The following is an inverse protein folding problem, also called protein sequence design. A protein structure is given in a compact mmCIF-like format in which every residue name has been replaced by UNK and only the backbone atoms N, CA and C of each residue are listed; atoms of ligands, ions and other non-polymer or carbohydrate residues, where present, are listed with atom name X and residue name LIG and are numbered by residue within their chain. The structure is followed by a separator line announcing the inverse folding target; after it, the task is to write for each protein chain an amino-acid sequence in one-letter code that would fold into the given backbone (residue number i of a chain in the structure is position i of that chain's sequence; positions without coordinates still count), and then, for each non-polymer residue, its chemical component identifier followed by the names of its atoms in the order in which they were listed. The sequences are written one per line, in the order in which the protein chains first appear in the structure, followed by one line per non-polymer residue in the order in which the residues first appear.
data_IF_469210809382
#
_entry.id   IF_469210809382
#
_cell.length_a   1.000
_cell.length_b   1.000
_cell.length_c   1.000
_cell.angle_alpha   90.00
_cell.angle_beta   90.00
_cell.angle_gamma   90.00
#
_symmetry.space_group_name_H-M   'P 1'
#
loop_
_entity.id
_entity.type
_entity.pdbx_description
1 polymer ?
#
# COMPACT_ATOMS: atom_id res chain seq x y z
N UNK A 1 56.43 13.00 42.33
CA UNK A 1 55.24 12.64 43.60
C UNK A 1 54.75 14.18 43.58
N UNK A 2 53.05 13.79 43.62
CA UNK A 2 51.70 14.44 43.50
C UNK A 2 51.06 13.77 42.50
N UNK A 3 49.96 12.88 42.73
CA UNK A 3 48.79 12.57 43.50
C UNK A 3 47.78 12.72 42.64
N UNK A 4 47.11 11.77 42.43
CA UNK A 4 45.63 11.87 42.37
C UNK A 4 44.72 12.69 42.91
N UNK A 5 43.40 13.08 42.36
CA UNK A 5 42.20 13.63 42.54
C UNK A 5 41.58 14.43 41.49
N UNK A 6 40.09 13.87 41.25
CA UNK A 6 39.32 14.43 41.04
C UNK A 6 38.42 15.36 39.71
N UNK A 7 37.78 14.47 38.63
CA UNK A 7 37.51 14.86 37.82
C UNK A 7 36.21 14.33 37.71
N UNK A 8 35.27 14.78 38.51
CA UNK A 8 33.78 14.60 38.92
C UNK A 8 32.88 14.48 37.45
N UNK A 9 32.22 13.43 36.69
CA UNK A 9 31.72 13.37 35.74
C UNK A 9 30.57 14.07 35.64
N UNK A 10 29.87 14.77 34.44
CA UNK A 10 28.55 15.10 34.38
C UNK A 10 28.31 13.85 33.59
N UNK A 11 27.43 12.77 33.56
CA UNK A 11 26.07 12.69 32.82
C UNK A 11 25.01 13.05 32.73
N UNK A 12 25.14 13.17 31.22
CA UNK A 12 24.36 13.85 30.52
C UNK A 12 22.95 12.68 30.09
N UNK A 13 22.23 12.72 30.94
CA UNK A 13 20.64 11.53 30.74
C UNK A 13 20.22 12.26 29.42
N UNK A 14 20.34 11.50 28.47
CA UNK A 14 19.62 11.93 27.49
C UNK A 14 18.43 11.29 27.55
N UNK A 15 17.16 11.82 27.48
CA UNK A 15 15.78 11.03 27.58
C UNK A 15 15.41 10.78 26.00
N UNK A 16 15.62 9.35 26.18
CA UNK A 16 15.14 8.69 24.81
C UNK A 16 13.17 8.80 25.15
N UNK A 17 12.72 9.66 24.24
CA UNK A 17 11.38 9.93 24.08
C UNK A 17 10.79 8.27 23.78
N UNK A 18 10.18 7.90 24.53
CA UNK A 18 9.18 6.24 24.87
C UNK A 18 8.43 6.90 23.88
N UNK A 19 8.32 6.17 22.63
CA UNK A 19 7.10 6.59 21.55
C UNK A 19 6.09 5.56 22.08
N UNK A 20 5.10 6.30 22.63
CA UNK A 20 3.67 6.02 23.27
C UNK A 20 2.73 4.64 22.20
N UNK A 21 2.87 3.76 22.44
CA UNK A 21 2.77 2.46 21.63
C UNK A 21 1.03 2.93 21.24
N UNK A 22 0.56 2.91 20.16
CA UNK A 22 -0.78 3.00 19.79
C UNK A 22 -1.41 1.81 20.77
N UNK A 23 -2.21 2.36 21.60
CA UNK A 23 -3.27 1.55 22.30
C UNK A 23 -4.36 0.63 21.27
N UNK A 24 -3.66 0.03 20.32
CA UNK A 24 -4.96 -0.99 19.31
C UNK A 24 -5.07 -2.28 20.74
N UNK A 25 -6.39 -2.64 20.69
CA UNK A 25 -6.55 -3.86 21.72
C UNK A 25 -5.80 -5.18 20.77
N UNK A 26 -5.53 -5.74 21.73
CA UNK A 26 -4.09 -7.23 21.41
C UNK A 26 -5.24 -7.88 20.98
N UNK A 27 -5.33 -8.18 19.68
CA UNK A 27 -6.16 -9.23 19.09
C UNK A 27 -5.85 -10.62 19.68
N UNK A 28 -6.63 -11.25 20.55
CA UNK A 28 -6.54 -12.38 20.89
C UNK A 28 -5.97 -13.51 20.15
N UNK A 29 -5.10 -14.18 21.00
CA UNK A 29 -4.47 -14.94 19.91
C UNK A 29 -5.30 -16.43 19.30
N UNK A 30 -5.02 -16.63 18.07
CA UNK A 30 -6.07 -17.07 17.23
C UNK A 30 -5.57 -18.49 17.36
N UNK A 31 -6.12 -19.49 17.73
CA UNK A 31 -5.59 -20.77 17.27
C UNK A 31 -4.80 -21.42 15.81
N UNK A 32 -3.57 -21.51 16.33
CA UNK A 32 -2.71 -21.94 15.37
C UNK A 32 -3.27 -23.23 14.41
N UNK A 33 -4.37 -23.81 14.11
CA UNK A 33 -4.52 -24.58 13.24
C UNK A 33 -6.31 -24.63 12.96
N UNK A 34 -7.16 -23.18 13.28
CA UNK A 34 -8.51 -22.93 12.72
C UNK A 34 -8.06 -22.85 11.36
N UNK A 35 -8.90 -23.23 10.23
CA UNK A 35 -8.62 -22.51 9.10
C UNK A 35 -9.53 -21.10 8.78
N UNK A 36 -9.22 -20.32 7.85
CA UNK A 36 -9.22 -19.13 8.11
C UNK A 36 -10.95 -18.60 7.65
N UNK A 37 -11.60 -19.46 7.04
CA UNK A 37 -12.91 -19.27 6.27
C UNK A 37 -14.09 -19.87 8.08
N UNK A 38 -13.54 -21.00 8.52
CA UNK A 38 -14.11 -21.61 9.82
C UNK A 38 -14.20 -20.30 11.19
N UNK A 39 -12.88 -19.89 11.03
CA UNK A 39 -12.79 -18.48 12.20
C UNK A 39 -13.53 -17.47 12.26
N UNK A 40 -13.55 -16.97 10.51
CA UNK A 40 -14.75 -15.84 9.78
C UNK A 40 -15.82 -16.26 9.86
N UNK A 41 -16.49 -17.19 10.06
CA UNK A 41 -17.95 -17.56 10.09
C UNK A 41 -18.07 -18.10 11.83
N UNK A 42 -17.32 -18.19 12.63
CA UNK A 42 -17.65 -18.46 13.95
C UNK A 42 -17.38 -17.15 14.97
N UNK A 43 -16.29 -16.36 14.66
CA UNK A 43 -16.35 -15.15 15.03
C UNK A 43 -17.24 -14.16 14.45
N UNK A 44 -17.85 -14.07 13.51
CA UNK A 44 -18.47 -13.19 12.65
C UNK A 44 -17.56 -11.89 12.17
N UNK A 45 -16.83 -11.93 12.21
CA UNK A 45 -15.50 -10.64 12.06
C UNK A 45 -14.32 -11.30 10.80
N UNK A 46 -14.19 -10.25 10.21
CA UNK A 46 -13.12 -10.74 8.74
C UNK A 46 -11.97 -9.37 9.06
N UNK A 47 -10.88 -9.71 9.20
CA UNK A 47 -9.67 -8.49 9.71
C UNK A 47 -9.37 -8.17 8.38
N UNK A 48 -8.90 -7.01 7.97
CA UNK A 48 -8.98 -6.46 7.05
C UNK A 48 -7.19 -5.45 7.22
N UNK A 49 -6.31 -5.90 6.24
CA UNK A 49 -5.08 -4.84 6.68
C UNK A 49 -5.27 -3.86 5.69
N UNK A 50 -5.01 -2.36 6.26
CA UNK A 50 -5.13 -1.39 5.14
C UNK A 50 -3.88 -0.43 5.26
N UNK A 51 -3.54 0.00 4.39
CA UNK A 51 -2.47 1.48 4.51
C UNK A 51 -3.16 2.54 4.58
N UNK A 52 -2.96 3.51 5.48
CA UNK A 52 -4.09 4.38 5.91
C UNK A 52 -3.98 5.80 5.05
N UNK A 53 -2.56 5.72 4.12
CA UNK A 53 -2.25 7.23 2.73
C UNK A 53 -2.37 6.31 1.66
N UNK A 54 -2.43 5.16 1.44
CA UNK A 54 -3.21 5.04 -0.15
C UNK A 54 -4.33 4.97 -0.44
N UNK A 55 -4.88 5.90 -0.57
CA UNK A 55 -6.02 6.65 -1.31
C UNK A 55 -5.86 6.90 -2.72
N UNK A 56 -6.12 6.33 -3.89
CA UNK A 56 -8.10 6.00 -3.42
C UNK A 56 -8.38 4.23 -3.05
N UNK A 57 -7.12 3.61 -3.02
CA UNK A 57 -7.02 2.21 -2.35
C UNK A 57 -7.84 1.96 -0.99
N UNK A 58 -6.56 2.63 0.13
CA UNK A 58 -7.78 2.66 1.55
C UNK A 58 -7.27 4.07 2.08
N UNK A 59 -8.07 4.86 2.67
CA UNK A 59 -7.28 6.43 2.85
C UNK A 59 -8.79 6.26 4.39
N UNK A 60 -7.64 6.36 5.94
CA UNK A 60 -8.25 6.54 7.12
C UNK A 60 -8.33 8.29 7.15
N UNK A 61 -9.51 8.50 7.73
CA UNK A 61 -9.74 9.64 7.56
C UNK A 61 -9.16 10.37 9.64
N UNK A 62 -8.39 11.16 9.11
CA UNK A 62 -7.77 11.92 10.20
C UNK A 62 -8.59 12.35 11.50
N UNK A 63 -9.84 12.56 11.42
CA UNK A 63 -10.81 13.32 11.99
C UNK A 63 -11.35 12.50 12.90
N UNK A 64 -12.47 11.50 12.16
CA UNK A 64 -13.38 10.38 12.53
C UNK A 64 -12.79 9.23 12.54
N UNK A 65 -11.29 8.96 12.22
CA UNK A 65 -10.85 7.62 12.10
C UNK A 65 -11.35 6.57 11.17
N UNK A 66 -12.32 6.89 10.10
CA UNK A 66 -13.07 6.39 9.67
C UNK A 66 -12.42 6.04 8.53
N UNK A 67 -12.36 4.27 7.97
CA UNK A 67 -11.71 4.10 6.68
C UNK A 67 -13.01 3.96 5.35
N UNK A 68 -12.29 4.64 4.31
CA UNK A 68 -12.51 4.43 3.12
C UNK A 68 -11.24 4.18 1.72
N UNK A 69 -12.10 4.32 0.46
CA UNK A 69 -11.59 3.76 -0.43
C UNK A 69 -12.04 2.13 -1.43
N UNK A 70 -11.61 2.33 -2.29
CA UNK A 70 -12.31 1.09 -3.45
C UNK A 70 -11.81 -0.36 -2.52
N UNK A 71 -10.82 -0.45 -2.18
CA UNK A 71 -10.12 -1.49 -0.98
C UNK A 71 -11.24 -2.01 -0.12
N UNK A 72 -11.13 -1.08 0.66
CA UNK A 72 -12.49 -0.89 1.75
C UNK A 72 -14.19 -1.42 1.77
N UNK A 73 -14.15 -0.26 0.60
CA UNK A 73 -15.86 -1.13 0.07
C UNK A 73 -15.57 -2.56 -0.43
N UNK A 74 -14.66 -2.73 -1.40
CA UNK A 74 -14.77 -4.37 -1.63
C UNK A 74 -14.37 -5.29 -0.80
N UNK A 75 -14.01 -5.02 0.17
CA UNK A 75 -13.88 -6.19 1.88
C UNK A 75 -14.96 -6.22 2.42
N UNK A 76 -15.85 -4.79 2.69
CA UNK A 76 -17.47 -4.75 3.34
C UNK A 76 -18.33 -5.67 2.62
N UNK A 77 -18.41 -5.56 1.07
CA UNK A 77 -19.04 -6.08 0.42
C UNK A 77 -18.27 -7.60 0.14
N UNK A 78 -17.50 -8.31 0.38
CA UNK A 78 -17.44 -9.38 0.55
C UNK A 78 -17.90 -10.47 2.20
N UNK A 79 -17.45 -9.45 3.07
CA UNK A 79 -17.74 -9.28 4.38
C UNK A 79 -19.34 -9.25 4.38
N UNK A 80 -20.18 -8.36 3.54
CA UNK A 80 -21.57 -8.57 4.09
C UNK A 80 -22.18 -10.02 3.19
N UNK A 81 -21.55 -10.39 1.82
CA UNK A 81 -22.14 -11.40 1.52
C UNK A 81 -21.77 -12.99 2.45
N UNK A 82 -20.66 -12.67 3.25
CA UNK A 82 -20.26 -13.67 4.35
C UNK A 82 -21.45 -13.83 5.75
N UNK A 83 -22.43 -12.68 5.50
CA UNK A 83 -22.61 -12.30 6.51
C UNK A 83 -21.91 -11.70 8.18
N UNK A 84 -21.03 -11.64 7.72
CA UNK A 84 -19.47 -11.22 8.83
C UNK A 84 -19.62 -9.49 8.75
N UNK A 85 -18.94 -9.03 9.95
CA UNK A 85 -18.47 -7.81 9.97
C UNK A 85 -16.97 -7.73 9.97
N UNK A 86 -16.74 -6.67 9.03
CA UNK A 86 -15.06 -5.76 8.51
C UNK A 86 -14.72 -5.54 9.89
N UNK A 87 -13.48 -5.97 10.26
CA UNK A 87 -12.47 -5.18 11.25
C UNK A 87 -11.24 -4.55 10.34
N UNK A 88 -11.14 -3.34 10.10
CA UNK A 88 -9.94 -3.04 9.51
C UNK A 88 -8.96 -2.16 10.54
N UNK A 89 -7.48 -2.39 10.18
CA UNK A 89 -6.56 -2.38 10.91
C UNK A 89 -5.24 -1.58 9.85
N UNK A 90 -4.72 -0.82 10.56
CA UNK A 90 -3.82 -0.12 9.56
C UNK A 90 -2.23 -1.04 9.82
N UNK A 91 -1.87 -0.87 8.84
CA UNK A 91 -0.90 -1.42 8.36
C UNK A 91 0.34 -1.64 7.33
N UNK A 92 1.45 -1.09 7.40
CA UNK A 92 2.47 -1.31 6.52
C UNK A 92 2.40 -2.37 5.19
N UNK A 93 3.45 -2.24 4.56
CA UNK A 93 3.64 -3.41 3.38
C UNK A 93 4.15 -4.89 4.13
N UNK A 94 5.27 -4.38 5.29
CA UNK A 94 5.81 -5.79 5.33
C UNK A 94 5.14 -6.59 7.11
N UNK A 95 4.22 -5.61 7.60
CA UNK A 95 3.38 -5.75 8.92
C UNK A 95 2.26 -6.15 7.94
N UNK A 96 1.61 -5.93 7.18
CA UNK A 96 0.46 -6.80 5.79
C UNK A 96 1.13 -8.36 5.56
N UNK A 97 2.01 -8.51 5.68
CA UNK A 97 2.37 -9.79 5.01
C UNK A 97 2.76 -10.60 5.81
N UNK A 98 3.35 -10.30 7.39
CA UNK A 98 3.74 -11.00 8.94
C UNK A 98 2.59 -10.96 8.76
N UNK A 99 1.36 -10.43 9.23
CA UNK A 99 -0.06 -10.60 9.23
C UNK A 99 -0.75 -11.23 9.19
N UNK A 100 -0.64 -11.48 7.78
CA UNK A 100 -1.18 -12.37 6.57
C UNK A 100 -0.07 -14.07 7.18
N UNK A 101 0.60 -13.99 7.29
CA UNK A 101 1.42 -14.95 7.94
C UNK A 101 1.18 -16.01 8.87
N UNK A 102 0.94 -14.82 10.04
CA UNK A 102 0.55 -15.18 11.20
C UNK A 102 -0.99 -15.53 12.10
N UNK A 103 -1.99 -14.83 10.59
CA UNK A 103 -3.21 -15.09 10.96
C UNK A 103 -3.76 -13.91 11.52
N UNK A 104 -3.30 -12.63 12.02
CA UNK A 104 -3.71 -11.59 12.12
C UNK A 104 -4.53 -11.14 11.28
N UNK A 105 -4.12 -11.29 10.23
CA UNK A 105 -5.10 -10.43 8.93
C UNK A 105 -5.65 -11.66 8.15
N UNK A 106 -6.97 -11.47 7.43
CA UNK A 106 -7.21 -12.85 6.77
C UNK A 106 -7.88 -12.36 5.38
N UNK A 107 -7.95 -10.79 5.22
CA UNK A 107 -7.76 -10.57 3.68
C UNK A 107 -6.54 -9.03 3.93
N UNK A 108 -6.11 -8.62 2.47
CA UNK A 108 -5.65 -7.25 2.43
C UNK A 108 -5.43 -7.11 0.61
N UNK A 109 -5.93 -6.01 0.44
CA UNK A 109 -5.73 -5.29 -1.09
C UNK A 109 -4.99 -5.33 -1.44
N UNK A 110 -4.22 -4.54 -2.58
CA UNK A 110 -3.48 -3.66 -2.77
C UNK A 110 -2.01 -4.34 -3.06
N UNK A 111 -1.92 -5.33 -1.83
CA UNK A 111 -0.24 -5.92 -1.54
C UNK A 111 -0.29 -6.69 -3.31
N UNK A 112 0.79 -6.48 -3.97
CA UNK A 112 1.10 -7.01 -5.22
C UNK A 112 1.64 -8.05 -4.76
N UNK A 113 1.96 -8.95 -5.78
CA UNK A 113 2.42 -10.62 -5.93
C UNK A 113 3.94 -10.45 -5.98
N UNK A 114 4.60 -11.08 -5.03
CA UNK A 114 6.06 -11.36 -5.33
C UNK A 114 6.73 -12.39 -4.75
N UNK A 115 7.19 -13.13 -5.61
CA UNK A 115 7.95 -14.92 -5.56
C UNK A 115 7.86 -14.68 -3.37
N UNK A 116 9.06 -13.79 -3.22
CA UNK A 116 9.18 -13.61 -2.06
C UNK A 116 7.72 -13.58 -1.06
N UNK A 117 6.63 -12.60 -1.27
CA UNK A 117 5.22 -12.57 -0.81
C UNK A 117 4.70 -13.68 -0.66
N UNK A 118 5.01 -14.47 -1.79
CA UNK A 118 3.75 -15.97 -2.05
C UNK A 118 4.47 -16.64 -1.00
N UNK A 119 5.54 -16.76 -0.52
CA UNK A 119 6.07 -17.88 0.67
C UNK A 119 5.26 -17.64 1.93
N UNK A 120 4.92 -16.65 1.90
CA UNK A 120 4.12 -15.86 3.58
C UNK A 120 2.66 -16.19 3.31
N UNK A 121 2.03 -15.62 1.54
CA UNK A 121 0.73 -15.56 1.82
C UNK A 121 0.09 -16.21 0.30
N UNK A 122 -1.01 -16.33 0.32
CA UNK A 122 -1.55 -16.89 -0.97
C UNK A 122 -2.20 -15.37 -1.52
N UNK A 123 -2.16 -15.14 -2.49
CA UNK A 123 -2.72 -14.53 -3.38
C UNK A 123 -3.50 -15.23 -4.90
N UNK A 124 -4.58 -14.34 -5.06
CA UNK A 124 -5.92 -14.89 -5.57
C UNK A 124 -5.45 -14.31 -7.18
N UNK A 125 -6.26 -14.64 -8.61
CA UNK A 125 -6.15 -13.93 -9.69
C UNK A 125 -6.11 -12.22 -9.00
N UNK A 126 -5.47 -11.63 -10.46
CA UNK A 126 -5.64 -10.04 -10.06
C UNK A 126 -7.03 -9.10 -11.10
N UNK A 127 -7.58 -8.84 -9.60
CA UNK A 127 -8.48 -8.00 -9.77
C UNK A 127 -8.66 -6.74 -10.97
N UNK A 128 -7.46 -6.30 -10.82
CA UNK A 128 -7.26 -5.23 -12.50
C UNK A 128 -5.79 -5.07 -12.31
N UNK A 129 -5.22 -4.69 -13.21
CA UNK A 129 -3.94 -4.21 -13.38
C UNK A 129 -3.05 -2.39 -13.00
N UNK A 130 -2.91 -2.18 -11.82
CA UNK A 130 -2.35 -0.74 -12.20
C UNK A 130 -0.93 -0.03 -13.06
N UNK A 131 -1.14 0.46 -13.55
CA UNK A 131 0.42 1.23 -14.42
C UNK A 131 1.18 1.78 -13.19
N UNK A 132 1.98 1.47 -13.21
CA UNK A 132 3.26 2.03 -12.35
C UNK A 132 3.54 3.49 -13.23
N UNK A 133 3.71 4.90 -12.24
CA UNK A 133 3.89 5.94 -12.93
C UNK A 133 5.28 7.06 -12.13
N UNK A 134 5.34 7.53 -12.30
CA UNK A 134 6.26 8.56 -11.80
C UNK A 134 4.86 10.19 -11.35
N UNK A 135 4.76 10.94 -9.97
CA UNK A 135 4.64 12.08 -10.34
C UNK A 135 6.02 13.02 -10.30
N UNK A 136 6.01 13.34 -11.21
CA UNK A 136 7.49 14.27 -11.24
C UNK A 136 7.03 15.56 -11.26
N UNK A 137 8.31 16.25 -10.71
CA UNK A 137 8.47 17.61 -10.15
C UNK A 137 8.18 18.15 -11.57
N UNK A 138 7.56 19.68 -11.55
CA UNK A 138 7.50 20.52 -12.75
C UNK A 138 9.00 20.76 -13.39
N UNK A 139 9.09 20.61 -14.77
CA UNK A 139 10.16 20.87 -15.48
C UNK A 139 11.10 19.62 -15.85
N UNK A 140 10.92 18.39 -15.19
CA UNK A 140 11.20 17.16 -15.16
C UNK A 140 10.77 17.04 -16.63
N UNK A 141 11.56 16.66 -17.77
CA UNK A 141 11.16 15.81 -19.01
C UNK A 141 10.95 14.33 -19.06
N UNK A 142 11.43 13.54 -18.16
CA UNK A 142 12.04 12.41 -18.48
C UNK A 142 10.20 11.81 -18.57
N UNK A 143 10.20 10.71 -19.96
CA UNK A 143 8.93 10.07 -20.21
C UNK A 143 9.45 8.64 -20.22
N UNK A 144 10.37 8.14 -20.11
CA UNK A 144 10.62 7.06 -20.20
C UNK A 144 11.78 6.44 -18.34
N UNK A 145 11.70 5.11 -18.38
CA UNK A 145 12.69 3.96 -17.56
C UNK A 145 13.95 4.49 -17.75
N UNK A 146 14.42 4.58 -19.29
CA UNK A 146 15.67 4.88 -19.73
C UNK A 146 16.43 6.31 -18.94
N UNK A 147 15.58 7.38 -19.78
CA UNK A 147 15.36 8.45 -19.21
C UNK A 147 16.05 9.30 -18.01
N UNK A 148 15.19 8.61 -16.90
CA UNK A 148 15.46 8.45 -15.64
C UNK A 148 16.68 7.61 -14.70
N UNK A 149 16.82 6.81 -15.35
CA UNK A 149 18.33 5.69 -15.00
C UNK A 149 19.50 6.25 -15.15
N UNK A 150 19.56 7.83 -14.85
CA UNK A 150 20.63 8.60 -14.76
C UNK A 150 21.45 8.89 -13.61
N UNK A 151 23.01 9.42 -12.86
CA UNK A 151 22.78 9.01 -11.38
C UNK A 151 22.41 10.75 -11.55
N UNK A 152 22.38 11.41 -11.94
CA UNK A 152 21.65 12.70 -11.32
C UNK A 152 19.77 12.89 -11.45
N UNK A 153 19.50 11.66 -11.17
CA UNK A 153 17.97 11.92 -11.33
C UNK A 153 18.06 11.35 -9.40
N UNK A 154 17.44 12.05 -9.01
CA UNK A 154 16.66 11.89 -7.42
C UNK A 154 15.34 10.99 -7.51
N UNK A 155 15.24 9.78 -7.11
CA UNK A 155 14.07 9.36 -7.55
C UNK A 155 13.66 9.48 -5.87
N UNK A 156 12.10 9.24 -5.47
CA UNK A 156 11.68 8.89 -3.84
C UNK A 156 10.69 7.70 -4.33
N UNK A 157 10.75 6.96 -3.30
CA UNK A 157 9.69 5.56 -3.13
C UNK A 157 9.75 5.52 -1.90
N UNK A 158 8.23 4.91 -1.76
CA UNK A 158 7.76 4.03 -0.46
C UNK A 158 8.51 2.81 -0.41
N UNK A 159 9.31 2.66 1.02
CA UNK A 159 10.12 1.84 1.14
C UNK A 159 9.21 0.32 1.27
N UNK A 160 10.08 -0.56 1.11
CA UNK A 160 9.22 -2.35 0.81
C UNK A 160 8.50 -2.05 -0.03
N UNK A 161 8.24 -1.51 -1.15
CA UNK A 161 6.71 -1.21 -2.12
C UNK A 161 7.51 -2.08 -3.33
N UNK A 162 6.28 -2.79 -4.52
CA UNK A 162 7.17 -2.95 -5.41
C UNK A 162 7.18 -1.92 -6.38
N UNK A 163 7.01 -0.28 -6.44
CA UNK A 163 7.65 0.84 -6.55
C UNK A 163 9.14 0.64 -6.47
N UNK A 164 9.75 0.70 -5.36
CA UNK A 164 10.75 0.36 -4.85
C UNK A 164 11.68 -0.30 -5.55
N UNK A 165 10.88 -1.90 -6.10
CA UNK A 165 11.77 -2.81 -6.66
C UNK A 165 11.80 -2.30 -7.88
N UNK A 166 10.62 -1.85 -8.74
CA UNK A 166 10.38 -1.73 -10.12
C UNK A 166 11.45 -0.48 -10.32
N UNK A 167 11.77 0.79 -9.53
CA UNK A 167 12.66 1.81 -9.89
C UNK A 167 14.48 0.90 -9.65
N UNK A 168 14.99 0.51 -8.73
CA UNK A 168 15.65 -0.19 -8.80
C UNK A 168 16.32 -0.83 -9.64
N UNK A 169 15.16 -1.51 -10.34
CA UNK A 169 15.13 -2.73 -11.50
C UNK A 169 15.75 -1.61 -12.89
N UNK A 170 14.89 -0.57 -13.14
CA UNK A 170 14.49 -0.10 -14.53
C UNK A 170 15.26 1.36 -14.58
N UNK A 171 15.64 1.82 -12.84
CA UNK A 171 16.20 3.02 -13.14
C UNK A 171 17.44 3.30 -12.09
N UNK A 172 18.04 1.99 -12.01
CA UNK A 172 19.29 1.90 -10.92
C UNK A 172 20.04 2.25 -10.66
N UNK A 173 20.35 3.31 -11.97
CA UNK A 173 21.92 4.36 -12.07
C UNK A 173 21.18 5.34 -11.65
N UNK A 174 19.93 5.78 -11.22
CA UNK A 174 19.09 7.03 -10.42
C UNK A 174 19.87 6.83 -8.95
N UNK A 175 19.80 8.33 -8.45
CA UNK A 175 19.82 8.30 -6.73
C UNK A 175 18.55 7.56 -6.34
N UNK A 176 18.34 6.98 -5.53
CA UNK A 176 16.70 6.30 -5.12
C UNK A 176 17.14 5.92 -3.62
N UNK A 177 16.18 7.35 -2.80
CA UNK A 177 15.97 7.56 -1.75
C UNK A 177 14.09 6.82 -1.58
N UNK A 178 14.35 5.68 0.02
CA UNK A 178 13.97 5.10 0.41
C UNK A 178 12.79 6.06 1.62
N UNK A 179 11.46 6.19 1.82
CA UNK A 179 10.39 6.85 2.57
C UNK A 179 9.58 5.96 3.22
N UNK A 180 9.12 5.86 4.48
CA UNK A 180 8.00 5.33 5.04
C UNK A 180 7.09 5.32 4.84
N UNK A 181 6.78 6.61 4.51
CA UNK A 181 5.00 7.07 4.29
C UNK A 181 5.42 7.51 2.39
N UNK A 182 4.23 7.48 1.92
CA UNK A 182 4.10 8.15 0.31
C UNK A 182 3.93 9.55 0.56
N UNK A 183 3.79 10.12 1.46
CA UNK A 183 3.49 12.04 1.76
C UNK A 183 5.31 12.06 1.84
N UNK A 184 5.83 11.30 2.40
CA UNK A 184 7.10 12.24 2.81
C UNK A 184 7.57 11.93 1.16
N UNK A 185 7.77 10.94 0.54
CA UNK A 185 7.94 10.84 -0.57
C UNK A 185 7.72 11.55 -2.10
N UNK A 186 5.97 12.45 -1.52
CA UNK A 186 5.86 14.10 -2.30
C UNK A 186 6.29 14.52 -1.75
N UNK A 187 6.19 15.04 -0.25
CA UNK A 187 7.07 16.22 0.21
C UNK A 187 8.62 16.39 -0.41
N UNK A 188 8.86 14.92 -0.71
CA UNK A 188 10.59 15.08 -1.59
C UNK A 188 10.05 15.78 -2.42
N UNK A 189 9.40 15.79 -3.53
CA UNK A 189 9.39 15.98 -4.90
C UNK A 189 9.04 17.29 -4.81
N UNK A 190 7.70 17.74 -4.30
CA UNK A 190 7.44 18.77 -3.71
C UNK A 190 8.13 20.01 -3.47
N UNK A 191 9.37 19.72 -2.54
CA UNK A 191 10.38 20.69 -1.58
C UNK A 191 11.77 20.30 -2.71
N UNK A 192 11.36 19.73 -3.74
CA UNK A 192 12.66 19.81 -4.81
C UNK A 192 14.27 18.66 -4.30
N UNK A 193 13.83 17.70 -3.34
CA UNK A 193 14.67 16.61 -2.74
C UNK A 193 14.98 15.46 -3.85
N UNK A 194 13.63 15.33 -4.49
CA UNK A 194 13.60 14.77 -5.27
C UNK A 194 12.89 14.71 -6.74
N UNK A 195 13.46 14.65 -7.94
CA UNK A 195 12.94 14.88 -8.88
C UNK A 195 11.58 14.20 -9.48
N UNK A 196 11.64 12.88 -8.90
CA UNK A 196 10.08 12.19 -9.42
C UNK A 196 9.77 11.27 -7.40
N UNK A 197 8.89 10.73 -7.76
CA UNK A 197 8.39 9.38 -6.53
C UNK A 197 7.41 9.14 -7.71
N UNK A 198 8.34 7.50 -7.65
CA UNK A 198 7.73 6.31 -8.38
C UNK A 198 6.07 5.87 -7.44
N UNK A 199 5.12 5.52 -8.06
CA UNK A 199 4.18 4.99 -7.69
C UNK A 199 3.27 4.57 -8.96
N UNK A 200 1.96 4.09 -8.74
CA UNK A 200 1.00 3.84 -9.59
C UNK A 200 0.06 5.24 -9.92
N UNK A 201 -0.58 4.48 -11.31
CA UNK A 201 -1.60 5.56 -11.79
C UNK A 201 -2.57 6.04 -11.03
N UNK A 202 -3.03 5.04 -10.37
CA UNK A 202 -4.67 5.63 -9.56
C UNK A 202 -4.31 6.44 -8.41
N UNK A 203 -3.28 6.53 -7.74
CA UNK A 203 -2.54 6.95 -6.53
C UNK A 203 -2.31 8.52 -7.59
N UNK A 204 -1.55 8.29 -8.39
CA UNK A 204 -0.72 9.77 -8.86
C UNK A 204 -2.01 10.48 -9.12
N UNK A 205 -2.89 9.58 -9.78
CA UNK A 205 -4.19 10.67 -9.76
C UNK A 205 -4.86 11.34 -8.95
N UNK A 206 -5.03 10.26 -7.66
CA UNK A 206 -5.78 10.95 -6.34
C UNK A 206 -5.01 12.12 -5.50
N UNK A 207 -3.63 11.98 -5.88
CA UNK A 207 -2.77 13.23 -5.79
C UNK A 207 -3.15 14.16 -6.10
N UNK A 208 -2.97 14.30 -7.29
CA UNK A 208 -3.27 15.63 -8.56
C UNK A 208 -4.15 15.90 -8.04
N UNK A 209 -5.33 15.17 -8.76
CA UNK A 209 -6.58 15.50 -7.89
C UNK A 209 -7.05 16.33 -6.91
N UNK A 210 -6.11 16.62 -5.69
CA UNK A 210 -6.28 17.02 -4.44
C UNK A 210 -5.65 18.20 -4.45
N UNK A 211 -4.32 18.20 -4.85
CA UNK A 211 -3.26 19.20 -5.56
C UNK A 211 -2.67 18.85 -6.56
N UNK A 212 -3.41 19.94 -7.50
CA UNK A 212 -2.33 19.69 -8.96
C UNK A 212 -0.83 20.59 -9.16
N UNK A 213 -0.35 21.16 -7.47
CA UNK A 213 0.87 21.66 -7.35
C UNK A 213 1.95 20.43 -7.37
N UNK A 214 1.23 19.46 -6.68
CA UNK A 214 2.05 18.31 -6.43
C UNK A 214 3.07 18.05 -7.65
N UNK A 215 2.91 18.23 -9.05
CA UNK A 215 3.91 18.01 -9.87
C UNK A 215 2.88 17.15 -11.27
N UNK A 216 3.53 16.56 -12.00
CA UNK A 216 2.60 16.06 -13.40
C UNK A 216 2.87 14.48 -13.22
N UNK A 217 1.92 13.39 -13.67
CA UNK A 217 1.69 12.31 -13.78
C UNK A 217 2.23 12.35 -15.07
N UNK A 218 3.50 11.08 -15.39
CA UNK A 218 3.89 10.66 -16.29
C UNK A 218 3.64 8.66 -16.06
N UNK A 219 3.53 8.16 -16.86
CA UNK A 219 3.55 6.97 -16.93
C UNK A 219 4.74 6.11 -17.97
N UNK A 220 5.69 6.15 -17.29
CA UNK A 220 7.00 6.17 -18.54
C UNK A 220 7.03 4.60 -18.93
N UNK A 221 7.66 5.44 -20.18
CA UNK A 221 7.75 4.17 -20.98
C UNK A 221 9.26 2.96 -20.82
N UNK A 222 8.97 1.91 -21.28
CA UNK A 222 7.84 0.97 -21.54
C UNK A 222 6.73 1.12 -20.44
N UNK A 223 5.38 1.18 -20.63
CA UNK A 223 4.56 0.94 -19.74
C UNK A 223 4.59 -0.60 -18.75
N UNK A 224 5.24 0.15 -16.97
CA UNK A 224 5.21 -1.46 -16.40
C UNK A 224 3.50 -1.83 -15.95
N UNK A 225 3.53 -2.73 -15.24
CA UNK A 225 2.07 -3.05 -14.74
C UNK A 225 2.18 -3.91 -13.80
N UNK A 226 1.44 -3.05 -12.28
CA UNK A 226 1.20 -4.06 -11.45
C UNK A 226 0.06 -4.83 -11.25
N UNK A 227 -0.03 -6.16 -11.18
CA UNK A 227 -1.51 -7.14 -10.90
C UNK A 227 -1.38 -6.21 -9.27
N UNK A 228 -3.15 -5.85 -9.20
CA UNK A 228 -3.54 -5.98 -7.98
C UNK A 228 -4.74 -7.00 -7.60
N UNK A 229 -4.05 -7.91 -6.28
CA UNK A 229 -4.57 -9.19 -6.17
C UNK A 229 -5.10 -8.94 -4.25
N UNK A 230 -6.05 -9.49 -4.54
CA UNK A 230 -6.44 -9.73 -3.10
C UNK A 230 -5.53 -10.59 -2.75
N UNK A 231 -5.02 -10.80 -1.30
CA UNK A 231 -3.79 -11.42 -0.70
C UNK A 231 -4.98 -11.90 0.81
N UNK A 232 -4.57 -13.35 1.09
CA UNK A 232 -4.87 -14.65 2.02
C UNK A 232 -4.09 -14.80 3.01
N UNK A 233 -4.35 -15.53 4.39
CA UNK A 233 -3.50 -16.16 4.49
C UNK A 233 -2.86 -17.45 3.62
N UNK A 234 -1.86 -18.45 3.97
CA UNK A 234 -0.98 -19.24 3.66
C UNK A 234 -1.74 -20.32 4.47
N UNK A 235 -3.24 -21.20 4.10
CA UNK A 235 -4.10 -22.30 4.88
C UNK A 235 -3.82 -23.25 4.00
N UNK A 236 -4.29 -24.79 4.95
CA UNK A 236 -4.30 -25.64 4.38
C UNK A 236 -5.48 -26.19 4.29
N UNK A 237 -6.71 -25.58 4.60
CA UNK A 237 -7.96 -25.22 4.09
C UNK A 237 -7.99 -24.10 3.39
N UNK A 238 -7.78 -24.46 1.62
CA UNK A 238 -7.94 -23.03 0.61
C UNK A 238 -9.25 -22.70 0.61
N UNK A 239 -10.53 -23.10 1.09
CA UNK A 239 -11.71 -22.82 0.86
C UNK A 239 -11.74 -20.81 1.19
N UNK A 240 -11.51 -20.20 2.03
CA UNK A 240 -11.32 -19.18 2.40
C UNK A 240 -10.61 -18.26 0.62
N UNK A 241 -10.09 -18.77 0.38
CA UNK A 241 -9.16 -18.64 -0.77
C UNK A 241 -9.95 -18.68 -1.78
N UNK A 242 -10.90 -20.07 -1.97
CA UNK A 242 -11.69 -20.16 -3.40
C UNK A 242 -13.01 -18.92 -3.32
N UNK A 243 -13.18 -18.88 -1.52
CA UNK A 243 -14.09 -17.76 -1.62
C UNK A 243 -14.09 -16.48 -2.29
N UNK A 244 -12.87 -15.71 -1.96
CA UNK A 244 -12.11 -14.61 -1.96
C UNK A 244 -12.19 -15.02 -3.89
N UNK A 245 -11.64 -16.14 -4.62
CA UNK A 245 -11.66 -15.93 -5.59
C UNK A 245 -12.90 -16.19 -6.71
N UNK A 246 -13.68 -16.53 -5.90
CA UNK A 246 -15.21 -16.87 -6.69
C UNK A 246 -15.86 -15.86 -7.23
N UNK A 247 -15.91 -14.71 -5.34
CA UNK A 247 -15.87 -13.69 -5.52
C UNK A 247 -15.36 -12.35 -6.41
N UNK A 248 -14.02 -12.59 -6.40
CA UNK A 248 -13.42 -11.80 -7.30
C UNK A 248 -13.80 -12.30 -8.88
N UNK A 249 -13.82 -12.94 -9.21
CA UNK A 249 -14.26 -13.45 -10.37
C UNK A 249 -15.48 -12.39 -11.23
N UNK A 250 -16.41 -12.82 -10.10
CA UNK A 250 -18.04 -12.35 -10.46
C UNK A 250 -18.20 -11.14 -9.84
N UNK A 251 -17.71 -10.30 -9.30
CA UNK A 251 -17.61 -8.75 -9.37
C UNK A 251 -16.85 -8.35 -10.57
N UNK A 252 -15.73 -9.29 -10.78
CA UNK A 252 -14.75 -8.37 -12.14
C UNK A 252 -15.46 -8.84 -13.33
N UNK A 253 -16.12 -10.21 -13.56
CA UNK A 253 -16.77 -9.97 -14.74
C UNK A 253 -18.40 -9.19 -15.21
N UNK A 254 -18.80 -8.71 -13.58
CA UNK A 254 -19.87 -7.46 -13.91
C UNK A 254 -19.63 -6.55 -13.83
N UNK A 255 -18.25 -6.38 -13.72
CA UNK A 255 -17.64 -4.89 -13.75
C UNK A 255 -17.87 -3.92 -12.97
N UNK A 256 -18.04 -4.47 -11.52
CA UNK A 256 -18.12 -3.96 -10.25
C UNK A 256 -17.16 -3.79 -9.88
N UNK A 257 -15.91 -4.17 -10.39
CA UNK A 257 -14.56 -3.48 -9.59
C UNK A 257 -14.17 -2.77 -10.64
N UNK A 258 -14.28 -2.36 -11.61
CA UNK A 258 -14.16 -0.72 -11.96
C UNK A 258 -14.91 0.03 -11.45
N UNK A 259 -16.19 -0.13 -11.05
CA UNK A 259 -17.04 0.83 -11.02
C UNK A 259 -16.86 1.61 -9.08
N UNK A 260 -16.24 0.36 -8.49
CA UNK A 260 -15.47 0.92 -7.03
C UNK A 260 -14.56 1.71 -7.42
N UNK A 261 -13.93 1.53 -8.05
CA UNK A 261 -12.69 2.28 -8.51
C UNK A 261 -13.05 3.55 -9.05
N UNK A 262 -13.69 3.67 -10.14
CA UNK A 262 -14.18 4.76 -10.68
C UNK A 262 -15.07 5.62 -9.49
N UNK A 263 -15.67 5.20 -8.98
CA UNK A 263 -16.34 5.97 -8.25
C UNK A 263 -15.51 6.13 -6.64
N UNK A 264 -14.53 5.85 -6.38
CA UNK A 264 -13.57 6.33 -5.20
C UNK A 264 -12.60 7.19 -6.11
N UNK A 265 -12.38 7.45 -7.50
CA UNK A 265 -11.66 8.03 -7.94
C UNK A 265 -12.32 9.92 -8.16
N UNK A 266 -13.79 9.72 -8.68
CA UNK A 266 -14.86 10.48 -8.57
C UNK A 266 -15.19 11.03 -7.42
N UNK A 267 -15.14 10.80 -6.24
CA UNK A 267 -14.99 11.09 -4.92
C UNK A 267 -14.09 12.33 -4.89
N UNK A 268 -12.95 12.14 -5.53
CA UNK A 268 -11.74 13.27 -6.08
C UNK A 268 -11.56 14.33 -6.49
N UNK A 269 -12.91 14.25 -7.69
CA UNK A 269 -13.27 15.04 -8.57
C UNK A 269 -12.46 14.42 -9.94
N UNK A 270 -11.98 13.32 -10.54
CA UNK A 270 -11.83 12.64 -11.66
C UNK A 270 -12.53 11.74 -12.24
N UNK A 271 -12.62 12.17 -13.10
CA UNK A 271 -13.47 11.58 -14.37
C UNK A 271 -12.87 10.25 -14.91
N UNK A 272 -13.68 9.44 -15.00
CA UNK A 272 -13.17 8.01 -15.86
C UNK A 272 -12.45 7.91 -17.04
N UNK A 273 -12.33 9.42 -17.90
CA UNK A 273 -11.76 8.87 -19.17
C UNK A 273 -10.41 9.97 -18.75
N UNK A 274 -9.97 10.18 -17.35
CA UNK A 274 -8.91 10.54 -17.29
C UNK A 274 -7.72 9.85 -16.78
N UNK A 275 -8.40 8.45 -16.62
CA UNK A 275 -7.72 7.21 -16.22
C UNK A 275 -6.98 7.30 -17.77
N UNK A 276 -5.46 6.83 -17.17
CA UNK A 276 -4.44 6.26 -18.58
C UNK A 276 -5.12 4.97 -18.58
N UNK A 277 -4.87 4.68 -20.34
CA UNK A 277 -5.61 3.45 -20.65
C UNK A 277 -4.38 2.19 -20.56
N UNK A 278 -3.42 2.42 -19.85
CA UNK A 278 -2.43 1.53 -19.23
C UNK A 278 -2.72 0.89 -18.10
N UNK A 279 -4.13 1.34 -17.15
CA UNK A 279 -4.68 0.88 -16.11
C UNK A 279 -5.78 -0.32 -16.80
N UNK A 280 -5.54 -1.57 -16.39
CA UNK A 280 -6.48 -2.25 -17.28
C UNK A 280 -7.33 -2.82 -16.11
N UNK A 281 -8.69 -2.95 -16.10
CA UNK A 281 -9.89 -3.28 -15.62
C UNK A 281 -10.37 -4.70 -16.36
#
# INVERSE_FOLDING_TARGET
MLTRRELGGLVAAGAVARRRGSNAPAAEPVPANEPTLARILGTRKMRIAAFAGDGPYCYKDPTSGQWSGFCVAMARNLAAELGVETVVSEADWADTVTGLHTGNFDLAYGLGPTAHRAMFADFTTPLFHDAYAIVARTGLAAKSWAQLNVPETLIAVDTGSLREEAARRFAGSAAITGFTTREEALLAVRSGRADCFVTTVLFALAVLGKDPQSGTLVVPTPALRAAVCPAVPYDGDRRFRGVVEAWSEDHRGAGQIRTWITAALAQLGIRPDEVPAEVLF
#
